data_IF_928149949586
#
_entry.id   IF_928149949586
#
_cell.length_a   1.000
_cell.length_b   1.000
_cell.length_c   1.000
_cell.angle_alpha   90.00
_cell.angle_beta   90.00
_cell.angle_gamma   90.00
#
_symmetry.space_group_name_H-M   'P 1'
#
loop_
_entity.id
_entity.type
_entity.pdbx_description
1 polymer ?
#
# COMPACT_ATOMS: atom_id res chain seq x y z
N UNK A 1 -8.54 -8.76 -23.59
CA UNK A 1 -7.98 -8.81 -21.90
C UNK A 1 -7.34 -10.02 -21.84
N UNK A 2 -6.33 -10.61 -21.28
CA UNK A 2 -5.49 -11.72 -21.47
C UNK A 2 -6.35 -12.67 -19.97
N UNK A 3 -6.73 -13.49 -20.39
CA UNK A 3 -7.42 -14.79 -19.35
C UNK A 3 -6.36 -15.16 -18.87
N UNK A 4 -6.28 -15.78 -17.43
CA UNK A 4 -4.95 -16.18 -16.69
C UNK A 4 -3.97 -15.30 -16.44
N UNK A 5 -4.27 -14.16 -16.45
CA UNK A 5 -2.99 -13.34 -15.34
C UNK A 5 -3.54 -13.34 -14.12
N UNK A 6 -2.20 -14.16 -13.57
CA UNK A 6 -2.25 -13.60 -11.55
C UNK A 6 -1.73 -12.53 -11.24
N UNK A 7 -1.99 -11.92 -10.64
CA UNK A 7 -1.24 -10.38 -10.29
C UNK A 7 -0.90 -10.61 -8.98
N UNK A 8 -0.08 -10.61 -7.92
CA UNK A 8 0.52 -10.23 -7.11
C UNK A 8 0.91 -8.58 -6.60
N UNK A 9 0.18 -7.89 -5.47
CA UNK A 9 -0.14 -6.64 -5.25
C UNK A 9 0.86 -6.05 -3.70
N UNK A 10 1.92 -6.17 -4.26
CA UNK A 10 2.33 -5.10 -3.29
C UNK A 10 2.15 -3.44 -2.84
N UNK A 11 1.97 -3.59 -1.38
CA UNK A 11 1.51 -1.73 -1.09
C UNK A 11 2.00 -0.92 0.13
N UNK A 12 3.13 -0.24 0.15
CA UNK A 12 3.41 0.53 0.64
C UNK A 12 2.58 1.93 1.03
N UNK A 13 2.20 2.17 2.42
CA UNK A 13 1.89 3.17 2.85
C UNK A 13 2.63 3.88 3.51
N UNK A 14 3.20 5.25 2.77
CA UNK A 14 4.31 6.43 3.57
C UNK A 14 3.66 7.17 4.16
N UNK A 15 3.43 7.58 5.74
CA UNK A 15 2.74 8.10 6.63
C UNK A 15 3.41 9.16 7.22
N UNK A 16 3.25 10.29 7.46
CA UNK A 16 3.64 11.48 8.15
C UNK A 16 3.66 11.42 9.69
N UNK A 17 4.35 11.00 10.54
CA UNK A 17 4.89 11.05 11.91
C UNK A 17 3.59 12.36 12.16
N UNK A 18 3.32 12.47 13.60
CA UNK A 18 2.39 13.68 14.02
C UNK A 18 3.46 15.25 14.13
N UNK A 19 2.71 16.10 13.54
CA UNK A 19 3.63 17.43 13.33
C UNK A 19 4.17 18.27 14.90
N UNK A 20 3.42 17.59 15.99
CA UNK A 20 3.57 17.78 17.21
C UNK A 20 4.78 16.96 18.01
N UNK A 21 5.24 16.10 17.28
CA UNK A 21 6.51 15.29 17.32
C UNK A 21 7.63 15.90 17.47
N UNK A 22 8.89 16.02 18.24
CA UNK A 22 9.85 16.93 18.24
C UNK A 22 10.82 16.34 16.74
N UNK A 23 11.65 17.38 16.27
CA UNK A 23 12.69 16.56 15.03
C UNK A 23 13.33 15.09 15.10
N UNK A 24 14.14 15.25 16.59
CA UNK A 24 14.33 13.93 17.44
C UNK A 24 13.71 13.11 17.05
N UNK A 25 12.37 12.87 17.81
CA UNK A 25 11.40 11.79 17.50
C UNK A 25 11.19 11.27 16.14
N UNK A 26 10.02 12.14 15.71
CA UNK A 26 10.01 12.25 13.70
C UNK A 26 11.21 11.26 13.13
N UNK A 27 12.77 11.90 13.75
CA UNK A 27 13.69 10.84 12.88
C UNK A 27 13.69 9.46 13.47
N UNK A 28 13.62 9.64 14.02
CA UNK A 28 13.70 8.02 15.17
C UNK A 28 12.48 7.05 14.70
N UNK A 29 11.40 7.55 14.04
CA UNK A 29 10.16 6.71 13.81
C UNK A 29 10.98 6.57 11.87
N UNK A 30 11.29 7.15 11.46
CA UNK A 30 10.98 7.05 10.00
C UNK A 30 11.78 5.61 9.82
N UNK A 31 11.36 4.78 8.75
CA UNK A 31 11.23 3.82 8.83
C UNK A 31 10.78 2.61 9.45
N UNK A 32 10.19 2.93 10.69
CA UNK A 32 9.31 2.27 11.22
C UNK A 32 7.56 2.12 11.05
N UNK A 33 7.35 0.66 11.46
CA UNK A 33 5.86 0.29 11.66
C UNK A 33 4.54 1.64 12.14
N UNK A 34 3.98 2.55 10.77
CA UNK A 34 2.84 3.01 11.39
C UNK A 34 1.63 2.23 12.25
N UNK A 35 1.55 2.26 13.29
CA UNK A 35 0.39 1.47 14.13
C UNK A 35 -0.77 2.40 14.66
N UNK A 36 -1.02 3.52 14.14
CA UNK A 36 -2.47 4.65 14.26
C UNK A 36 -3.05 4.51 12.95
N UNK A 37 -4.41 4.81 13.52
CA UNK A 37 -5.62 5.32 12.44
C UNK A 37 -4.78 6.05 11.12
N UNK A 38 -5.41 5.65 9.90
CA UNK A 38 -6.12 4.80 9.65
C UNK A 38 -5.94 3.14 9.41
N UNK A 39 -7.26 2.31 9.43
CA UNK A 39 -6.38 0.93 10.06
C UNK A 39 -5.79 0.42 8.16
N UNK A 40 -4.78 -0.86 7.93
CA UNK A 40 -4.13 -0.93 7.25
C UNK A 40 -5.06 -1.52 5.78
N UNK A 41 -6.44 -2.59 6.60
CA UNK A 41 -7.35 -3.23 6.42
C UNK A 41 -8.18 -2.27 5.28
N UNK A 42 -8.67 -0.91 5.85
CA UNK A 42 -9.59 0.02 5.27
C UNK A 42 -8.64 0.88 3.84
N UNK A 43 -7.19 1.23 4.08
CA UNK A 43 -6.47 1.52 3.44
C UNK A 43 -6.14 0.64 1.84
N UNK A 44 -5.95 -0.33 2.49
CA UNK A 44 -6.00 -1.67 1.45
C UNK A 44 -6.81 -1.74 0.17
N UNK A 45 -8.31 -1.91 0.90
CA UNK A 45 -9.43 -1.70 0.47
C UNK A 45 -9.36 -0.85 -0.94
N UNK A 46 -9.61 0.45 -0.32
CA UNK A 46 -9.52 1.69 -0.82
C UNK A 46 -8.53 1.40 -2.18
N UNK A 47 -7.70 0.86 -1.90
CA UNK A 47 -6.68 0.76 -2.80
C UNK A 47 -7.23 -0.08 -4.06
N UNK A 48 -7.73 -1.66 -3.74
CA UNK A 48 -7.79 -2.37 -4.70
C UNK A 48 -9.16 -1.97 -5.31
N UNK A 49 -10.55 -1.55 -4.61
CA UNK A 49 -11.04 -0.70 -5.08
C UNK A 49 -11.16 0.18 -6.28
N UNK A 50 -10.25 0.62 -6.08
CA UNK A 50 -10.09 1.86 -7.39
C UNK A 50 -8.66 1.31 -8.14
N UNK A 51 -7.95 0.40 -8.02
CA UNK A 51 -6.93 -0.12 -9.19
C UNK A 51 -8.09 -1.24 -10.42
N UNK A 52 -9.51 -1.47 -9.34
CA UNK A 52 -10.22 -2.59 -10.48
C UNK A 52 -10.47 -1.09 -11.70
N UNK A 53 -10.64 -2.30 -12.62
CA UNK A 53 -10.73 -1.05 -13.78
C UNK A 53 -10.22 -0.55 -14.70
N UNK A 54 -8.82 0.01 -13.87
CA UNK A 54 -8.04 0.83 -14.39
C UNK A 54 -6.48 -0.22 -14.48
N UNK A 55 -6.25 -1.10 -13.40
CA UNK A 55 -5.50 -1.76 -13.92
C UNK A 55 -5.10 -3.20 -14.44
N UNK A 56 -6.37 -3.22 -13.76
CA UNK A 56 -6.77 -5.05 -13.87
C UNK A 56 -8.80 -4.97 -14.27
N UNK A 57 -9.05 -6.02 -14.95
CA UNK A 57 -10.76 -5.96 -15.47
C UNK A 57 -11.35 -6.17 -14.06
N UNK A 58 -11.08 -6.97 -13.23
CA UNK A 58 -11.64 -7.42 -11.97
C UNK A 58 -10.71 -8.03 -10.81
N UNK A 59 -11.16 -7.95 -9.70
CA UNK A 59 -9.97 -7.93 -8.40
C UNK A 59 -9.56 -9.61 -8.36
N UNK A 60 -10.47 -10.80 -8.89
CA UNK A 60 -10.52 -11.52 -9.02
C UNK A 60 -9.15 -12.47 -9.93
N UNK A 61 -8.31 -11.98 -10.00
CA UNK A 61 -7.08 -12.00 -10.25
C UNK A 61 -5.82 -11.56 -9.63
N UNK A 62 -5.98 -11.01 -8.84
CA UNK A 62 -5.30 -10.48 -7.88
C UNK A 62 -4.95 -12.10 -6.60
N UNK A 63 -4.22 -12.37 -6.69
CA UNK A 63 -3.77 -13.97 -5.94
C UNK A 63 -2.93 -13.77 -4.30
N UNK A 64 -2.05 -12.86 -4.67
CA UNK A 64 -0.94 -12.25 -3.15
C UNK A 64 -0.96 -11.42 -3.46
N UNK A 65 -1.47 -10.29 -2.02
CA UNK A 65 -1.28 -8.91 -1.20
C UNK A 65 -0.08 -8.87 -0.26
N UNK A 66 0.81 -8.24 -0.72
CA UNK A 66 1.73 -7.66 0.48
C UNK A 66 1.14 -6.15 1.14
N UNK A 67 0.86 -5.71 2.11
CA UNK A 67 0.28 -4.28 2.64
C UNK A 67 1.39 -3.78 3.73
N UNK A 68 1.78 -3.01 3.55
CA UNK A 68 2.28 -2.36 5.12
C UNK A 68 1.80 -1.16 5.18
N UNK A 69 2.31 -0.35 6.24
CA UNK A 69 2.60 1.16 6.25
C UNK A 69 3.39 1.61 7.50
N UNK A 70 4.25 2.31 6.99
CA UNK A 70 5.53 2.81 7.76
C UNK A 70 5.41 4.38 7.68
N UNK A 71 6.35 4.99 8.92
CA UNK A 71 6.32 6.04 9.12
C UNK A 71 7.26 7.04 7.88
N UNK A 72 6.98 8.12 7.64
CA UNK A 72 8.18 8.30 6.62
C UNK A 72 8.41 10.45 6.25
N UNK A 73 9.04 10.19 6.06
CA UNK A 73 9.48 11.91 5.81
C UNK A 73 8.75 12.37 5.21
N UNK A 74 8.45 11.80 3.54
CA UNK A 74 7.54 12.59 2.44
C UNK A 74 5.88 10.98 2.36
N UNK A 75 5.15 12.07 2.48
CA UNK A 75 3.70 10.95 2.39
C UNK A 75 3.19 10.21 0.77
N UNK A 76 3.24 9.18 0.97
CA UNK A 76 2.69 8.76 -0.21
C UNK A 76 2.27 7.28 -0.53
N UNK A 77 2.18 6.75 -1.49
CA UNK A 77 1.43 5.25 -1.88
C UNK A 77 2.41 4.64 -2.77
N UNK A 78 3.34 3.20 -2.58
CA UNK A 78 3.89 3.11 -3.23
C UNK A 78 3.23 1.85 -3.69
N UNK A 79 2.54 1.21 -4.81
CA UNK A 79 1.84 0.51 -5.75
C UNK A 79 2.69 -0.51 -6.84
N UNK A 80 2.60 -1.51 -5.99
CA UNK A 80 3.44 -2.64 -7.06
C UNK A 80 2.62 -3.73 -7.60
N UNK A 81 2.76 -3.83 -8.59
CA UNK A 81 1.86 -5.02 -9.97
C UNK A 81 2.67 -5.88 -10.33
N UNK A 82 3.02 -7.23 -9.67
CA UNK A 82 3.30 -8.34 -10.75
C UNK A 82 2.68 -9.09 -11.33
N UNK A 83 2.50 -8.98 -12.40
CA UNK A 83 2.05 -9.87 -13.31
C UNK A 83 2.59 -11.24 -13.70
N UNK A 84 2.18 -12.11 -13.22
CA UNK A 84 2.31 -13.52 -13.50
C UNK A 84 1.65 -14.38 -14.74
N UNK A 85 2.28 -14.77 -16.20
CA UNK A 85 2.08 -15.31 -17.06
C UNK A 85 1.94 -16.67 -16.81
N UNK A 86 0.78 -17.61 -16.43
CA UNK A 86 0.78 -19.10 -16.86
C UNK A 86 1.51 -19.59 -18.11
#
# INVERSE_FOLDING_TARGET
MPTGLKIALSVVFRLCPASSLSKKKKNALYGSEHNKKPDLDNLLKMIIDRMSGVFYKDDNVIYEIHARKEYAEVPGIEITLEYKKE
#
